data_IF_735603718047
#
_entry.id   IF_735603718047
#
_cell.length_a   1.000
_cell.length_b   1.000
_cell.length_c   1.000
_cell.angle_alpha   90.00
_cell.angle_beta   90.00
_cell.angle_gamma   90.00
#
_symmetry.space_group_name_H-M   'P 1'
#
loop_
_entity.id
_entity.type
_entity.pdbx_description
1 polymer ?
#
# COMPACT_ATOMS: atom_id res chain seq x y z
N UNK A 1 -5.11 -5.54 -11.67
CA UNK A 1 -3.81 -4.81 -11.24
C UNK A 1 -3.35 -6.12 -10.52
N UNK A 2 -2.45 -6.75 -11.23
CA UNK A 2 -1.53 -7.76 -11.04
C UNK A 2 -0.45 -7.46 -10.30
N UNK A 3 -0.07 -7.21 -9.31
CA UNK A 3 1.02 -7.06 -7.84
C UNK A 3 1.59 -8.47 -8.19
N UNK A 4 2.95 -7.92 -8.03
CA UNK A 4 3.96 -9.31 -7.69
C UNK A 4 3.76 -9.43 -6.59
N UNK A 5 3.11 -10.38 -5.95
CA UNK A 5 2.50 -11.17 -4.78
C UNK A 5 3.46 -12.20 -5.21
N UNK A 6 4.82 -12.55 -3.90
CA UNK A 6 5.09 -13.66 -3.68
C UNK A 6 4.56 -13.97 -2.23
N UNK A 7 3.84 -14.86 -2.62
CA UNK A 7 2.98 -15.31 -1.93
C UNK A 7 3.77 -16.72 -0.92
N UNK A 8 4.04 -17.02 -0.21
CA UNK A 8 4.59 -18.25 0.50
C UNK A 8 3.54 -19.01 1.23
N UNK A 9 3.08 -20.23 1.05
CA UNK A 9 2.22 -20.86 1.38
C UNK A 9 3.31 -21.78 2.29
N UNK A 10 3.24 -22.14 3.53
CA UNK A 10 3.61 -23.53 4.47
C UNK A 10 2.50 -24.37 3.94
N UNK A 11 3.01 -25.44 3.31
CA UNK A 11 2.36 -26.73 3.15
C UNK A 11 2.78 -27.58 4.12
N UNK A 12 1.65 -28.61 5.01
CA UNK A 12 1.71 -29.21 5.59
C UNK A 12 1.48 -30.09 4.81
N UNK A 13 2.01 -31.35 4.86
CA UNK A 13 2.71 -32.46 4.33
C UNK A 13 1.68 -33.77 5.28
N UNK A 14 0.75 -34.28 4.69
CA UNK A 14 -0.15 -35.41 5.13
C UNK A 14 -1.07 -35.78 6.14
N UNK A 15 -2.13 -35.55 6.45
CA UNK A 15 -3.22 -36.01 7.22
C UNK A 15 -4.29 -36.46 6.12
N UNK A 16 -5.09 -37.66 6.82
CA UNK A 16 -5.85 -38.06 6.13
C UNK A 16 -7.35 -37.93 6.48
N UNK A 17 -8.71 -37.50 5.71
CA UNK A 17 -9.61 -36.93 5.55
C UNK A 17 -10.45 -37.90 6.78
N UNK A 18 -11.00 -36.92 7.77
CA UNK A 18 -11.66 -37.46 8.89
C UNK A 18 -12.83 -37.64 8.62
N UNK A 19 -13.97 -38.08 7.97
CA UNK A 19 -15.47 -38.32 8.03
C UNK A 19 -16.09 -37.71 9.34
N UNK A 20 -16.76 -36.27 9.18
CA UNK A 20 -17.16 -35.84 10.23
C UNK A 20 -18.70 -35.71 10.06
N UNK A 21 -19.21 -36.26 11.02
CA UNK A 21 -21.22 -36.22 11.56
C UNK A 21 -21.92 -34.74 11.40
N UNK A 22 -22.81 -34.88 10.85
CA UNK A 22 -23.76 -33.22 10.72
C UNK A 22 -23.95 -32.52 12.05
N UNK A 23 -23.40 -31.42 12.48
CA UNK A 23 -23.49 -30.92 13.43
C UNK A 23 -25.16 -30.32 13.71
N UNK A 24 -25.71 -29.83 14.27
CA UNK A 24 -27.53 -29.38 14.41
C UNK A 24 -26.87 -27.97 14.64
N UNK A 25 -28.13 -27.54 13.39
CA UNK A 25 -27.82 -26.27 12.98
C UNK A 25 -27.99 -25.24 14.03
N UNK A 26 -26.19 -24.61 14.74
CA UNK A 26 -26.56 -23.52 15.21
C UNK A 26 -27.21 -22.13 15.38
N UNK A 27 -28.39 -21.70 15.53
CA UNK A 27 -28.80 -20.30 15.34
C UNK A 27 -27.99 -19.15 15.45
N UNK A 28 -27.29 -18.49 14.39
CA UNK A 28 -26.59 -17.74 14.69
C UNK A 28 -27.16 -16.66 15.05
N UNK A 29 -27.52 -16.07 16.28
CA UNK A 29 -28.09 -14.65 16.59
C UNK A 29 -26.98 -13.79 15.98
N UNK A 30 -27.40 -13.30 14.86
CA UNK A 30 -27.08 -11.65 14.11
C UNK A 30 -26.60 -11.03 15.00
N UNK A 31 -25.05 -10.73 14.79
CA UNK A 31 -24.41 -9.79 15.31
C UNK A 31 -24.96 -8.41 15.10
N UNK A 32 -24.70 -7.84 16.35
CA UNK A 32 -25.68 -6.06 16.48
C UNK A 32 -24.97 -5.23 15.53
N UNK A 33 -26.02 -4.94 14.62
CA UNK A 33 -25.77 -3.84 13.47
C UNK A 33 -24.53 -2.95 13.99
N UNK A 34 -23.19 -2.88 13.62
CA UNK A 34 -22.05 -2.06 13.88
C UNK A 34 -22.70 -1.04 12.67
N UNK A 35 -22.70 0.08 13.02
CA UNK A 35 -22.92 1.49 12.47
C UNK A 35 -21.72 0.96 10.85
N UNK A 36 -22.20 0.96 9.85
CA UNK A 36 -21.23 1.61 8.73
C UNK A 36 -20.37 2.95 8.80
N UNK A 37 -19.33 2.66 9.23
CA UNK A 37 -18.64 3.91 9.45
C UNK A 37 -18.45 4.70 8.50
N UNK A 38 -19.17 5.94 8.43
CA UNK A 38 -19.85 7.27 7.04
C UNK A 38 -18.26 7.37 6.38
N UNK A 39 -18.19 6.69 5.32
CA UNK A 39 -17.56 6.94 3.86
C UNK A 39 -16.01 6.91 4.51
N UNK A 40 -15.22 6.11 4.30
CA UNK A 40 -13.89 6.24 4.45
C UNK A 40 -13.03 7.10 3.35
N UNK A 41 -11.99 7.57 4.08
CA UNK A 41 -10.69 8.41 3.16
C UNK A 41 -10.85 8.32 1.44
N UNK A 42 -10.78 7.11 0.89
CA UNK A 42 -11.28 7.34 -0.36
C UNK A 42 -12.30 7.67 -1.28
N UNK A 43 -13.65 7.66 0.20
CA UNK A 43 -15.04 8.18 -0.88
C UNK A 43 -15.17 9.45 -1.36
N UNK A 44 -14.50 10.12 0.13
CA UNK A 44 -14.60 11.47 0.94
C UNK A 44 -13.59 11.91 -0.78
N UNK A 45 -12.44 11.30 -1.04
CA UNK A 45 -11.28 12.31 -1.67
C UNK A 45 -12.35 11.54 -3.33
N UNK A 46 -12.99 10.67 -3.67
CA UNK A 46 -13.22 10.63 -4.67
C UNK A 46 -15.03 11.72 -5.02
N UNK A 47 -15.60 11.87 -4.21
CA UNK A 47 -16.46 12.48 -4.41
C UNK A 47 -15.93 14.31 -4.58
N UNK A 48 -14.91 14.90 -3.90
CA UNK A 48 -14.39 16.36 -3.85
C UNK A 48 -13.65 16.20 -5.71
N UNK A 49 -12.75 14.58 -6.05
CA UNK A 49 -12.65 14.83 -7.47
C UNK A 49 -13.89 14.92 -8.66
N UNK A 50 -14.37 14.17 -8.18
CA UNK A 50 -15.71 14.33 -9.09
C UNK A 50 -16.09 15.82 -8.87
N UNK A 51 -16.78 16.87 -7.86
CA UNK A 51 -16.92 17.79 -8.05
C UNK A 51 -15.98 18.91 -8.45
N UNK A 52 -14.42 18.60 -8.73
CA UNK A 52 -13.63 19.45 -9.35
C UNK A 52 -13.75 18.63 -10.99
N UNK A 53 -14.31 18.02 -11.37
CA UNK A 53 -14.75 17.39 -12.60
C UNK A 53 -13.24 16.47 -13.23
N UNK A 54 -12.75 16.37 -12.66
CA UNK A 54 -11.49 15.58 -12.41
C UNK A 54 -12.10 13.60 -12.00
N UNK A 55 -12.83 13.19 -11.78
CA UNK A 55 -13.16 11.66 -11.01
C UNK A 55 -14.27 11.22 -12.20
N UNK A 56 -13.97 10.00 -12.16
CA UNK A 56 -14.85 9.30 -12.72
C UNK A 56 -16.58 8.99 -12.74
N UNK A 57 -17.31 9.77 -13.70
CA UNK A 57 -18.74 9.53 -13.43
C UNK A 57 -19.34 8.20 -13.88
N UNK A 58 -20.54 8.00 -14.03
CA UNK A 58 -21.69 7.57 -14.40
C UNK A 58 -22.47 8.17 -15.21
N UNK A 59 -23.35 7.78 -16.32
CA UNK A 59 -24.06 8.43 -17.03
C UNK A 59 -25.30 7.93 -16.75
N UNK A 60 -26.75 8.27 -17.57
CA UNK A 60 -27.97 7.78 -17.30
C UNK A 60 -27.68 6.59 -17.25
N UNK A 61 -27.07 5.33 -18.17
CA UNK A 61 -27.36 4.17 -18.33
C UNK A 61 -26.02 3.25 -17.85
N UNK A 62 -25.89 3.84 -16.93
CA UNK A 62 -24.51 3.53 -15.61
C UNK A 62 -22.96 3.28 -16.46
N UNK A 63 -23.42 3.34 -17.71
CA UNK A 63 -21.92 3.93 -18.64
C UNK A 63 -20.59 4.85 -17.99
N UNK A 64 -19.53 4.30 -17.92
CA UNK A 64 -18.10 5.52 -17.33
C UNK A 64 -17.90 6.41 -18.12
N UNK A 65 -18.26 7.33 -17.67
CA UNK A 65 -17.73 9.37 -17.91
C UNK A 65 -16.88 9.60 -17.71
N UNK A 66 -16.01 9.73 -18.41
CA UNK A 66 -14.86 10.64 -18.16
C UNK A 66 -14.54 12.10 -18.59
N UNK A 67 -13.70 13.08 -17.76
CA UNK A 67 -13.26 14.06 -17.99
C UNK A 67 -13.25 14.32 -19.20
N UNK A 68 -12.85 14.90 -20.33
CA UNK A 68 -12.31 15.50 -21.45
C UNK A 68 -11.37 16.64 -21.61
N UNK A 69 -9.99 16.13 -21.82
CA UNK A 69 -9.09 17.18 -22.34
C UNK A 69 -8.63 17.35 -21.21
N UNK A 70 -9.08 16.82 -19.98
CA UNK A 70 -7.95 17.17 -18.53
C UNK A 70 -7.55 15.98 -17.96
N UNK A 71 -7.61 14.53 -18.62
CA UNK A 71 -7.32 13.31 -17.72
C UNK A 71 -8.11 13.27 -16.78
N UNK A 72 -8.31 11.90 -16.07
CA UNK A 72 -9.31 11.18 -14.97
C UNK A 72 -8.66 11.04 -13.76
N UNK A 73 -8.49 11.12 -12.63
CA UNK A 73 -8.66 10.38 -11.02
C UNK A 73 -9.26 9.47 -10.85
N UNK A 74 -8.84 8.45 -9.79
CA UNK A 74 -9.12 8.26 -8.89
C UNK A 74 -8.88 7.87 -7.84
N UNK A 75 -9.06 7.89 -6.75
CA UNK A 75 -8.56 8.34 -4.86
C UNK A 75 -8.84 6.36 -4.84
N UNK A 76 -7.52 5.94 -4.31
CA UNK A 76 -7.17 4.29 -3.35
C UNK A 76 -7.07 4.58 -2.21
N UNK A 77 -7.50 3.72 -1.32
CA UNK A 77 -6.66 3.98 -0.14
C UNK A 77 -5.73 4.00 0.40
N UNK A 78 -5.11 4.67 0.99
CA UNK A 78 -3.34 4.64 1.63
C UNK A 78 -3.74 3.82 2.90
N UNK A 79 -2.76 2.56 3.23
CA UNK A 79 -2.81 1.92 4.26
C UNK A 79 -1.75 2.68 5.59
N UNK A 80 -2.81 2.85 6.71
CA UNK A 80 -2.95 3.81 7.51
C UNK A 80 -1.29 3.81 8.17
N UNK A 81 -0.61 2.76 8.05
CA UNK A 81 1.08 2.90 8.56
C UNK A 81 1.15 3.58 7.56
N UNK A 82 0.81 3.21 6.11
CA UNK A 82 1.47 4.77 5.29
C UNK A 82 1.84 6.14 5.60
N UNK A 83 0.55 6.22 6.56
CA UNK A 83 0.18 7.89 6.24
C UNK A 83 1.24 8.58 7.30
N UNK A 84 1.11 9.86 6.37
CA UNK A 84 2.08 11.26 7.29
C UNK A 84 1.83 11.33 8.83
N UNK A 85 2.60 11.58 9.91
CA UNK A 85 2.30 11.49 10.86
C UNK A 85 1.22 13.06 11.28
N UNK A 86 0.37 12.50 11.84
CA UNK A 86 -0.48 13.51 12.46
C UNK A 86 -1.64 13.77 11.05
N UNK A 87 -1.52 13.03 10.01
CA UNK A 87 -3.13 13.01 8.96
C UNK A 87 -4.57 12.40 9.55
N UNK A 88 -5.03 13.11 9.62
CA UNK A 88 -6.51 12.19 9.58
C UNK A 88 -7.42 11.76 8.71
N UNK A 89 -6.43 11.73 7.09
CA UNK A 89 -7.21 11.38 6.35
C UNK A 89 -5.74 11.05 4.74
N UNK A 90 -5.92 9.59 4.23
CA UNK A 90 -4.98 10.33 3.76
C UNK A 90 -4.75 8.71 2.62
N UNK A 91 -4.88 9.34 0.93
CA UNK A 91 -4.73 8.07 0.24
C UNK A 91 -3.83 8.62 -0.89
N UNK A 92 -3.87 7.65 -2.24
CA UNK A 92 -3.63 7.65 -3.63
C UNK A 92 -4.05 7.55 -4.71
N UNK A 93 -4.09 9.37 -4.98
CA UNK A 93 -4.83 9.14 -5.92
C UNK A 93 -4.36 9.64 -7.56
N UNK A 94 -4.21 7.89 -7.81
CA UNK A 94 -3.99 8.10 -9.67
C UNK A 94 -4.79 9.17 -10.94
N UNK A 95 -3.77 9.76 -11.07
CA UNK A 95 -4.21 10.34 -12.41
C UNK A 95 -3.55 9.60 -13.56
N UNK A 96 -4.38 9.98 -14.77
CA UNK A 96 -4.26 9.05 -15.86
C UNK A 96 -4.49 10.52 -17.24
N UNK A 97 -3.81 10.18 -17.98
CA UNK A 97 -3.83 11.28 -18.91
C UNK A 97 -5.33 11.07 -19.74
N UNK A 98 -5.93 12.36 -20.69
CA UNK A 98 -6.84 12.44 -21.52
C UNK A 98 -6.42 10.91 -22.86
N UNK A 99 -7.81 11.06 -23.32
CA UNK A 99 -7.46 9.81 -24.11
C UNK A 99 -6.91 10.36 -25.50
N UNK A 100 -6.33 11.26 -25.85
CA UNK A 100 -6.00 11.62 -26.88
C UNK A 100 -4.11 11.79 -26.73
N UNK A 101 -4.23 12.09 -25.03
CA UNK A 101 -2.50 12.21 -24.94
C UNK A 101 -2.31 10.64 -24.01
N UNK A 102 -2.79 9.57 -24.58
CA UNK A 102 -2.80 8.14 -23.94
C UNK A 102 -1.67 7.24 -24.48
N UNK A 103 -0.15 6.99 -24.15
CA UNK A 103 0.50 5.74 -24.94
C UNK A 103 -0.56 5.04 -25.40
N UNK A 104 0.05 4.78 -27.28
CA UNK A 104 -0.66 3.79 -27.77
C UNK A 104 0.15 2.40 -27.90
N UNK A 105 -0.30 1.38 -27.29
CA UNK A 105 0.12 0.22 -27.18
C UNK A 105 -0.34 -0.45 -28.54
N UNK A 106 0.82 -0.53 -29.39
CA UNK A 106 0.25 -1.72 -30.85
C UNK A 106 0.43 -3.69 -30.31
N UNK A 107 -0.18 -3.91 -31.26
CA UNK A 107 0.27 -5.33 -30.64
C UNK A 107 1.32 -5.92 -30.57
N UNK A 108 2.28 -5.84 -30.87
CA UNK A 108 4.00 -5.33 -29.77
C UNK A 108 4.05 -4.48 -29.27
N UNK A 109 4.12 -5.19 -27.89
CA UNK A 109 4.22 -4.23 -26.66
C UNK A 109 5.60 -3.16 -26.56
N UNK A 110 6.46 -3.68 -27.05
CA UNK A 110 7.78 -2.93 -27.21
C UNK A 110 7.78 -1.41 -28.42
N UNK A 111 6.61 -1.67 -29.25
CA UNK A 111 6.08 -0.43 -29.82
C UNK A 111 5.00 0.19 -29.39
N UNK A 112 5.69 0.95 -27.97
CA UNK A 112 4.62 2.14 -27.92
C UNK A 112 5.08 3.35 -28.61
N UNK A 113 4.11 4.15 -29.01
CA UNK A 113 3.57 5.64 -30.02
C UNK A 113 3.35 6.68 -28.49
N UNK A 114 4.11 7.89 -28.32
CA UNK A 114 3.78 8.84 -27.30
C UNK A 114 3.62 9.62 -28.49
N UNK A 115 2.10 10.01 -27.97
CA UNK A 115 1.09 11.21 -29.33
C UNK A 115 1.78 12.31 -28.65
N UNK A 116 1.82 13.26 -29.99
CA UNK A 116 2.66 14.95 -29.60
C UNK A 116 1.86 15.44 -28.57
N UNK A 117 2.72 15.93 -27.74
CA UNK A 117 2.19 17.08 -26.68
C UNK A 117 1.93 15.82 -25.44
N UNK A 118 1.93 14.90 -25.39
CA UNK A 118 1.32 13.90 -24.16
C UNK A 118 2.66 14.78 -22.90
N UNK A 119 3.84 14.68 -23.28
CA UNK A 119 4.61 15.35 -21.53
C UNK A 119 4.52 16.76 -21.36
N UNK A 120 3.42 17.74 -22.20
CA UNK A 120 3.38 19.07 -22.16
C UNK A 120 1.72 18.90 -21.34
N UNK A 121 0.91 18.01 -21.26
CA UNK A 121 -0.49 17.39 -21.09
C UNK A 121 0.07 16.94 -19.75
N UNK A 122 0.97 16.00 -19.56
CA UNK A 122 0.95 15.74 -18.42
C UNK A 122 1.47 16.71 -17.19
N UNK A 123 2.43 17.32 -17.63
CA UNK A 123 3.06 18.54 -17.06
C UNK A 123 2.25 19.18 -16.38
N UNK A 124 1.56 19.88 -17.19
CA UNK A 124 0.38 21.20 -17.01
C UNK A 124 -0.95 20.31 -15.92
N UNK A 125 -1.45 19.04 -16.20
CA UNK A 125 -2.53 18.69 -15.77
C UNK A 125 -2.06 18.17 -14.63
N UNK A 126 -1.22 17.74 -14.45
CA UNK A 126 -0.52 17.00 -12.80
C UNK A 126 -0.97 18.05 -12.07
N UNK A 127 -0.07 19.47 -12.43
CA UNK A 127 0.44 20.68 -11.77
C UNK A 127 -0.58 21.16 -11.08
N UNK A 128 -2.08 21.21 -12.55
CA UNK A 128 -3.30 21.86 -12.56
C UNK A 128 -4.21 20.85 -11.03
N UNK A 129 -3.88 19.24 -11.07
CA UNK A 129 -4.87 18.46 -10.50
C UNK A 129 -4.29 18.62 -8.89
N UNK A 130 -3.10 18.98 -8.44
CA UNK A 130 -2.40 19.37 -7.24
C UNK A 130 -3.17 20.08 -6.75
N UNK A 131 -2.91 21.44 -7.48
CA UNK A 131 -3.53 23.23 -7.13
C UNK A 131 -4.95 22.90 -6.76
N UNK A 132 -5.69 22.58 -7.58
CA UNK A 132 -6.65 21.92 -7.75
C UNK A 132 -7.01 21.14 -5.82
N UNK A 133 -6.41 20.18 -5.51
CA UNK A 133 -6.65 19.38 -4.60
C UNK A 133 -6.50 20.42 -3.22
N UNK A 134 -4.61 20.86 -3.47
CA UNK A 134 -4.69 22.10 -2.27
C UNK A 134 -5.62 23.41 -1.87
N UNK A 135 -6.61 23.51 -3.15
CA UNK A 135 -7.52 24.36 -2.76
C UNK A 135 -8.41 23.95 -2.48
N UNK A 136 -8.98 22.91 -1.74
CA UNK A 136 -9.72 21.79 -1.07
C UNK A 136 -9.54 21.72 0.53
N UNK A 137 -8.18 22.33 0.22
CA UNK A 137 -7.40 22.23 2.01
C UNK A 137 -6.74 20.60 2.08
N UNK A 138 -6.71 20.18 1.09
CA UNK A 138 -5.59 18.90 1.06
C UNK A 138 -4.45 19.16 0.44
N UNK A 139 -3.56 18.61 1.39
CA UNK A 139 -1.47 18.55 0.89
C UNK A 139 -1.77 17.30 -0.31
N UNK A 140 -1.27 17.60 -1.31
CA UNK A 140 -1.51 17.09 -2.61
C UNK A 140 0.60 17.04 -2.82
N UNK A 141 1.11 15.73 -2.58
CA UNK A 141 2.50 15.61 -3.33
C UNK A 141 2.45 14.62 -4.15
N UNK A 142 3.17 15.16 -5.53
CA UNK A 142 3.63 14.36 -6.77
C UNK A 142 5.09 14.67 -7.14
N UNK A 143 5.55 13.31 -7.44
CA UNK A 143 7.09 13.00 -8.12
C UNK A 143 7.25 13.56 -8.95
N UNK A 144 7.27 14.55 -9.79
CA UNK A 144 7.83 14.85 -10.95
C UNK A 144 8.55 13.28 -12.02
N UNK A 145 9.91 13.70 -10.88
CA UNK A 145 11.13 12.79 -11.61
C UNK A 145 11.13 11.62 -12.39
N UNK A 146 10.59 10.71 -11.75
CA UNK A 146 9.85 9.41 -11.83
C UNK A 146 9.48 9.31 -12.88
N UNK A 147 8.08 9.72 -12.56
CA UNK A 147 6.67 9.45 -13.54
C UNK A 147 6.93 10.17 -15.01
N UNK A 148 7.47 9.65 -16.28
CA UNK A 148 6.91 10.18 -17.40
C UNK A 148 5.94 9.51 -18.66
N UNK A 149 5.60 10.01 -19.80
CA UNK A 149 4.52 9.63 -20.09
C UNK A 149 5.44 8.83 -21.39
N UNK A 150 6.54 8.52 -21.23
CA UNK A 150 7.60 7.35 -21.90
C UNK A 150 7.34 5.59 -21.37
N UNK A 151 7.24 6.33 -20.24
CA UNK A 151 7.82 5.16 -18.89
C UNK A 151 6.14 4.78 -18.70
N UNK A 152 5.51 5.64 -18.23
CA UNK A 152 3.99 5.30 -17.34
C UNK A 152 2.56 5.82 -17.71
N UNK A 153 1.19 4.44 -17.43
CA UNK A 153 0.11 5.26 -18.14
C UNK A 153 -0.26 6.62 -17.32
N UNK A 154 -0.04 6.74 -15.99
CA UNK A 154 -0.46 7.23 -15.28
C UNK A 154 0.42 8.18 -14.20
N UNK A 155 0.42 8.90 -13.28
CA UNK A 155 0.99 9.57 -12.21
C UNK A 155 0.15 8.94 -11.13
N UNK A 156 0.94 8.80 -9.77
CA UNK A 156 0.27 8.56 -8.76
C UNK A 156 0.39 10.12 -7.65
N UNK A 157 -0.34 10.41 -6.92
CA UNK A 157 -0.26 11.64 -6.15
C UNK A 157 -0.87 11.36 -4.95
N UNK A 158 0.24 11.87 -3.70
CA UNK A 158 -0.47 11.30 -2.08
C UNK A 158 -1.08 12.70 -1.66
N UNK A 159 -2.23 12.59 -1.19
CA UNK A 159 -3.22 12.87 -1.03
C UNK A 159 -3.38 13.08 0.45
N UNK A 160 -3.43 13.71 1.46
CA UNK A 160 -3.54 13.86 2.93
C UNK A 160 -4.30 15.28 3.26
N UNK A 161 -5.00 14.52 4.80
CA UNK A 161 -5.20 15.96 5.06
C UNK A 161 -4.80 16.24 6.65
N UNK A 162 -4.22 16.94 7.51
CA UNK A 162 -3.56 17.01 8.63
C UNK A 162 -4.95 17.04 9.77
N UNK A 163 -4.58 16.86 10.88
CA UNK A 163 -5.50 16.93 11.78
C UNK A 163 -5.11 18.65 11.91
N UNK A 164 -6.18 19.47 12.28
CA UNK A 164 -6.38 20.84 12.67
C UNK A 164 -4.89 21.39 13.74
N UNK A 165 -4.23 22.31 13.28
CA UNK A 165 -3.12 22.26 14.34
C UNK A 165 -1.63 21.44 14.14
N UNK A 166 -1.56 20.92 12.89
CA UNK A 166 -0.72 20.26 12.67
C UNK A 166 -0.31 20.56 11.45
N UNK A 167 0.90 21.22 11.28
CA UNK A 167 1.94 21.21 10.22
C UNK A 167 2.05 19.98 9.13
N UNK A 168 2.01 19.98 7.88
CA UNK A 168 2.45 18.98 7.02
C UNK A 168 3.85 18.53 7.29
N UNK A 169 4.11 17.37 7.03
CA UNK A 169 5.84 17.51 7.10
C UNK A 169 6.30 17.50 5.94
N UNK A 170 7.21 19.04 5.79
CA UNK A 170 7.65 19.26 4.27
C UNK A 170 8.93 18.36 4.15
N UNK A 171 8.62 17.59 2.91
CA UNK A 171 9.68 16.73 2.15
C UNK A 171 10.50 17.91 1.92
N UNK A 172 12.06 17.76 1.85
CA UNK A 172 12.72 18.56 0.84
C UNK A 172 12.78 18.24 -0.75
N UNK A 173 13.24 18.91 -1.29
CA UNK A 173 12.50 18.88 -2.91
C UNK A 173 13.51 18.05 -3.41
N UNK A 174 14.61 17.23 -2.74
CA UNK A 174 15.40 15.93 -3.37
C UNK A 174 15.08 15.03 -2.20
N UNK A 175 13.96 15.00 -1.56
CA UNK A 175 13.63 13.61 -0.85
C UNK A 175 13.50 12.80 -2.19
N UNK A 176 13.56 13.01 -3.29
CA UNK A 176 13.16 12.07 -4.21
C UNK A 176 14.07 11.45 -4.95
N UNK A 177 15.19 12.38 -4.91
CA UNK A 177 16.60 12.49 -6.12
C UNK A 177 17.26 10.99 -5.85
N UNK A 178 16.59 10.40 -4.35
CA UNK A 178 17.48 8.80 -4.27
C UNK A 178 16.99 7.81 -4.62
N UNK A 179 15.27 8.25 -5.46
CA UNK A 179 14.40 6.91 -6.21
C UNK A 179 15.31 6.98 -7.61
N UNK A 180 15.92 5.92 -7.92
CA UNK A 180 16.14 5.87 -9.70
C UNK A 180 15.00 6.03 -10.22
N UNK A 181 14.91 6.17 -11.16
CA UNK A 181 13.91 6.68 -12.45
C UNK A 181 12.89 5.17 -12.16
N UNK A 182 11.52 5.53 -12.06
CA UNK A 182 10.66 4.79 -11.46
C UNK A 182 10.93 3.42 -13.10
N UNK A 183 11.07 2.52 -13.39
CA UNK A 183 11.97 1.64 -14.51
C UNK A 183 10.83 1.43 -15.17
N UNK A 184 10.79 1.78 -16.37
CA UNK A 184 9.49 1.35 -17.55
C UNK A 184 9.29 0.15 -17.03
N UNK A 185 7.60 0.13 -16.67
CA UNK A 185 6.93 -0.66 -16.52
C UNK A 185 7.39 -2.78 -18.07
N UNK A 186 8.39 -2.39 -18.63
CA UNK A 186 8.55 -3.19 -19.94
C UNK A 186 10.03 -3.06 -20.11
N UNK A 187 10.71 -2.58 -19.62
CA UNK A 187 12.38 -2.87 -20.14
C UNK A 187 12.56 -4.12 -19.84
N UNK A 188 12.20 -5.20 -20.26
CA UNK A 188 12.53 -6.78 -20.25
C UNK A 188 13.90 -7.06 -20.81
N UNK A 189 15.13 -6.61 -19.88
CA UNK A 189 16.47 -6.89 -19.91
C UNK A 189 17.45 -7.00 -18.73
N UNK A 190 16.99 -6.16 -17.70
CA UNK A 190 17.31 -5.90 -16.64
C UNK A 190 16.09 -6.61 -15.72
N UNK A 191 16.98 -7.67 -14.74
CA UNK A 191 15.89 -8.95 -13.87
C UNK A 191 15.11 -7.85 -12.78
N UNK A 192 14.46 -6.86 -13.37
CA UNK A 192 13.42 -6.92 -12.42
C UNK A 192 12.92 -7.41 -11.20
N UNK A 193 12.19 -8.96 -11.85
CA UNK A 193 12.31 -10.46 -11.29
C UNK A 193 13.58 -10.35 -10.12
N UNK A 194 15.10 -10.42 -10.24
CA UNK A 194 16.28 -10.68 -9.68
C UNK A 194 16.50 -10.18 -8.52
N UNK A 195 15.96 -8.41 -8.67
CA UNK A 195 16.34 -7.12 -7.89
C UNK A 195 15.30 -6.86 -7.24
N UNK A 196 14.43 -7.02 -7.34
CA UNK A 196 13.08 -6.70 -6.51
C UNK A 196 13.08 -7.95 -5.47
N UNK A 197 12.93 -9.42 -6.59
CA UNK A 197 13.12 -10.69 -5.51
C UNK A 197 14.24 -10.33 -4.51
N UNK A 198 15.24 -10.00 -4.74
CA UNK A 198 16.46 -9.70 -3.62
C UNK A 198 16.37 -9.25 -2.81
N UNK A 199 15.75 -8.02 -2.44
CA UNK A 199 15.20 -6.95 -1.42
C UNK A 199 13.98 -7.58 -0.58
N UNK A 200 12.85 -7.94 -1.26
CA UNK A 200 11.83 -8.26 -0.78
C UNK A 200 12.07 -9.98 -0.09
N UNK A 201 13.35 -10.55 -0.44
CA UNK A 201 13.71 -11.84 -0.43
C UNK A 201 14.40 -11.36 0.74
N UNK A 202 15.38 -11.16 1.29
CA UNK A 202 15.56 -10.71 2.58
C UNK A 202 14.73 -10.36 3.59
N UNK A 203 13.84 -9.04 2.78
CA UNK A 203 12.70 -8.88 4.41
C UNK A 203 11.78 -9.73 4.67
N UNK A 204 11.47 -11.51 3.30
CA UNK A 204 10.82 -11.98 3.40
C UNK A 204 11.47 -13.18 4.42
N UNK A 205 12.91 -13.28 4.09
CA UNK A 205 13.49 -14.39 4.54
C UNK A 205 13.75 -14.16 6.07
N UNK A 206 14.04 -12.93 6.44
CA UNK A 206 13.65 -12.49 8.03
C UNK A 206 12.46 -12.71 8.28
N UNK A 207 11.24 -12.42 7.45
CA UNK A 207 9.91 -12.62 8.31
C UNK A 207 9.72 -13.97 8.37
N UNK A 208 10.13 -15.11 7.44
CA UNK A 208 9.74 -16.23 6.88
C UNK A 208 11.02 -17.03 8.39
N UNK A 209 12.32 -16.72 8.50
CA UNK A 209 13.06 -17.46 9.69
C UNK A 209 12.46 -17.15 10.92
N UNK A 210 11.52 -16.09 11.56
CA UNK A 210 10.94 -15.80 12.40
C UNK A 210 9.78 -16.59 12.36
N UNK A 211 8.83 -16.84 11.65
CA UNK A 211 7.71 -17.74 11.13
C UNK A 211 8.09 -19.14 11.42
N UNK A 212 9.26 -19.63 10.86
CA UNK A 212 9.90 -21.10 10.78
C UNK A 212 10.59 -21.53 12.90
N UNK A 213 10.97 -20.58 13.19
CA UNK A 213 11.62 -20.93 14.66
C UNK A 213 10.96 -20.43 16.01
N UNK A 214 9.84 -19.78 15.52
CA UNK A 214 8.58 -20.00 16.41
C UNK A 214 7.67 -20.69 16.41
N UNK A 215 7.53 -21.75 15.29
CA UNK A 215 7.13 -23.08 15.41
C UNK A 215 7.61 -24.33 15.50
N UNK A 216 9.03 -23.61 15.86
CA UNK A 216 9.47 -25.13 16.76
C UNK A 216 10.52 -25.42 17.67
N UNK A 217 10.25 -23.73 18.46
CA UNK A 217 11.54 -23.21 19.59
C UNK A 217 10.75 -24.39 21.13
N UNK A 218 11.48 -24.92 21.45
CA UNK A 218 11.55 -26.48 22.70
C UNK A 218 11.06 -25.37 23.85
N UNK A 219 9.09 -24.30 24.03
CA UNK A 219 8.71 -24.36 25.06
C UNK A 219 7.55 -26.10 25.71
N UNK A 220 7.89 -26.39 26.72
CA UNK A 220 6.72 -26.88 26.86
C UNK A 220 5.69 -26.71 26.68
N UNK A 221 4.49 -28.09 25.67
CA UNK A 221 3.60 -27.64 24.82
C UNK A 221 2.07 -27.71 25.70
N UNK A 222 2.31 -26.86 27.01
CA UNK A 222 0.85 -27.50 27.86
C UNK A 222 0.28 -26.20 28.11
N UNK A 223 0.55 -24.96 27.24
CA UNK A 223 -0.58 -24.02 27.49
C UNK A 223 -0.54 -22.81 26.50
N UNK A 224 0.05 -22.72 25.44
CA UNK A 224 0.27 -21.34 24.88
C UNK A 224 -0.22 -22.22 23.09
N UNK A 225 -0.95 -21.71 22.42
CA UNK A 225 -1.02 -21.90 20.76
C UNK A 225 0.21 -21.33 20.15
N UNK A 226 1.13 -22.46 19.37
CA UNK A 226 2.15 -22.02 18.76
C UNK A 226 2.08 -22.22 17.58
N UNK A 227 0.91 -20.60 16.92
CA UNK A 227 0.61 -20.69 15.75
C UNK A 227 0.80 -19.44 15.11
N UNK A 228 1.66 -18.64 15.46
CA UNK A 228 1.69 -17.36 14.88
C UNK A 228 0.89 -17.50 13.00
N UNK A 229 -0.10 -17.80 12.87
CA UNK A 229 -0.54 -16.87 11.50
C UNK A 229 -0.72 -18.07 10.63
N UNK A 230 -1.52 -17.33 9.15
CA UNK A 230 -1.57 -18.43 8.14
C UNK A 230 -0.31 -18.22 6.94
N UNK A 231 0.08 -16.79 7.41
CA UNK A 231 1.61 -16.28 6.30
C UNK A 231 1.15 -14.52 6.59
N UNK A 232 2.67 -14.46 5.76
CA UNK A 232 2.93 -13.29 5.91
C UNK A 232 3.37 -12.81 4.29
N UNK A 233 2.99 -11.70 3.93
CA UNK A 233 2.81 -11.01 2.68
C UNK A 233 3.64 -10.12 2.64
N UNK A 234 4.63 -9.64 2.09
CA UNK A 234 5.95 -8.76 1.83
C UNK A 234 5.56 -8.02 0.24
N UNK A 235 5.10 -6.93 0.00
CA UNK A 235 5.47 -6.19 -0.84
C UNK A 235 6.33 -4.96 -1.17
N UNK A 236 6.88 -4.60 -2.41
CA UNK A 236 7.38 -3.46 -2.21
C UNK A 236 6.82 -1.84 -2.18
N UNK A 237 6.98 -0.78 -1.13
CA UNK A 237 6.19 0.09 -1.04
C UNK A 237 6.39 1.18 -2.20
N UNK A 238 4.96 1.91 -2.73
CA UNK A 238 4.99 2.42 -3.78
C UNK A 238 5.72 4.13 -3.47
N UNK A 239 6.64 4.35 -4.61
CA UNK A 239 7.51 5.68 -3.67
C UNK A 239 6.58 6.60 -2.89
N UNK A 240 5.48 6.86 -3.66
CA UNK A 240 4.39 7.75 -2.86
C UNK A 240 3.98 7.67 -1.57
N UNK A 241 4.16 6.40 -0.85
CA UNK A 241 3.97 5.88 0.48
C UNK A 241 4.98 6.11 0.72
N UNK A 242 6.34 5.52 0.63
CA UNK A 242 7.16 5.53 1.57
C UNK A 242 7.57 6.79 2.45
N UNK A 243 8.12 6.31 3.75
CA UNK A 243 8.84 7.46 4.79
C UNK A 243 9.33 8.15 4.06
N UNK A 244 9.76 9.37 4.55
CA UNK A 244 11.18 10.20 4.00
C UNK A 244 12.07 9.89 4.20
N UNK A 245 13.29 9.80 3.09
CA UNK A 245 14.50 9.50 3.72
C UNK A 245 15.05 7.60 3.08
N UNK A 246 13.53 7.01 3.24
CA UNK A 246 13.80 5.59 3.05
C UNK A 246 14.47 5.37 1.46
N UNK A 247 15.63 4.55 1.70
CA UNK A 247 16.23 3.82 0.39
C UNK A 247 15.71 2.59 0.22
N UNK A 248 15.53 2.23 1.12
CA UNK A 248 14.19 0.96 1.22
C UNK A 248 13.30 0.49 1.92
N UNK A 249 12.21 0.08 1.81
CA UNK A 249 10.84 -0.01 1.77
C UNK A 249 10.13 -1.16 1.03
N UNK A 250 9.46 -1.55 2.58
CA UNK A 250 8.46 -2.93 2.26
C UNK A 250 7.41 -2.54 3.21
N UNK A 251 6.09 -3.20 2.71
CA UNK A 251 5.12 -2.81 3.09
C UNK A 251 4.76 -4.21 3.69
N UNK A 252 4.22 -4.91 5.09
CA UNK A 252 4.25 -6.39 5.67
C UNK A 252 3.23 -6.34 6.21
N UNK A 253 2.35 -7.43 5.43
CA UNK A 253 1.09 -7.97 5.92
C UNK A 253 0.92 -8.99 6.20
N UNK A 254 0.67 -9.59 7.84
CA UNK A 254 0.59 -10.51 8.29
C UNK A 254 -1.10 -10.86 8.63
N UNK A 255 -1.33 -11.96 8.32
CA UNK A 255 -2.34 -12.66 8.40
C UNK A 255 -2.51 -13.59 9.53
N UNK A 256 -3.71 -13.59 10.67
CA UNK A 256 -3.36 -14.45 11.84
C UNK A 256 -3.93 -16.08 11.26
N UNK A 257 -4.05 -17.06 12.27
CA UNK A 257 -4.99 -18.03 12.00
C UNK A 257 -6.22 -17.97 12.46
N UNK A 258 -7.13 -18.41 11.68
CA UNK A 258 -8.45 -17.49 11.96
C UNK A 258 -9.06 -18.12 13.30
N UNK A 259 -8.36 -19.48 14.26
CA UNK A 259 -8.48 -19.71 15.34
C UNK A 259 -8.29 -18.83 16.43
N UNK A 260 -7.49 -18.27 15.72
CA UNK A 260 -6.68 -17.36 16.51
C UNK A 260 -7.01 -15.97 16.94
N UNK A 261 -7.27 -15.58 15.27
CA UNK A 261 -7.87 -14.40 14.79
C UNK A 261 -8.69 -13.93 16.28
N UNK A 262 -9.36 -14.25 16.59
CA UNK A 262 -10.47 -13.49 18.00
C UNK A 262 -10.27 -13.63 19.14
N UNK A 263 -8.67 -14.16 19.65
CA UNK A 263 -7.76 -13.57 20.46
C UNK A 263 -6.48 -12.24 20.55
N UNK A 264 -7.08 -11.17 21.33
CA UNK A 264 -6.58 -10.02 20.78
C UNK A 264 -5.44 -9.44 20.91
N UNK A 265 -4.66 -10.70 22.38
CA UNK A 265 -3.17 -11.19 22.78
C UNK A 265 -2.35 -11.52 21.43
N UNK A 266 -3.12 -12.09 20.53
CA UNK A 266 -2.63 -12.95 19.17
C UNK A 266 -2.01 -12.39 18.39
N UNK A 267 -3.02 -10.79 17.88
CA UNK A 267 -2.61 -9.84 17.23
C UNK A 267 -1.29 -8.97 17.65
N UNK A 268 -1.33 -8.50 19.27
CA UNK A 268 -0.06 -7.51 19.63
C UNK A 268 1.21 -8.48 20.03
N UNK A 269 1.04 -9.91 20.16
CA UNK A 269 2.11 -10.57 20.53
C UNK A 269 2.90 -11.06 18.90
N UNK A 270 2.03 -11.08 17.51
CA UNK A 270 2.37 -11.15 16.24
C UNK A 270 3.19 -9.99 15.90
N UNK A 271 2.09 -8.75 16.00
CA UNK A 271 3.36 -6.97 15.83
C UNK A 271 4.05 -6.57 16.41
N UNK A 272 4.21 -7.21 17.86
CA UNK A 272 5.74 -7.16 18.65
C UNK A 272 6.56 -7.90 18.10
N UNK A 273 6.17 -9.19 17.63
CA UNK A 273 7.54 -9.90 17.29
C UNK A 273 7.81 -9.57 15.74
N UNK A 274 7.08 -9.18 15.03
CA UNK A 274 7.13 -9.01 13.25
C UNK A 274 7.98 -7.66 13.55
N UNK A 275 7.73 -6.46 14.72
CA UNK A 275 8.62 -5.44 14.58
C UNK A 275 9.96 -5.35 15.48
N UNK A 276 10.35 -6.04 16.64
CA UNK A 276 11.55 -6.51 17.30
C UNK A 276 12.58 -7.55 16.12
N UNK A 277 11.57 -8.38 15.02
CA UNK A 277 12.79 -9.08 14.10
C UNK A 277 13.28 -7.99 12.91
N UNK A 278 11.82 -7.16 12.34
CA UNK A 278 12.54 -5.97 11.86
C UNK A 278 13.53 -5.67 12.08
N UNK A 279 13.60 -4.48 13.44
CA UNK A 279 14.42 -3.95 14.03
C UNK A 279 15.47 -4.34 14.00
N UNK A 280 15.85 -5.50 14.86
CA UNK A 280 17.43 -6.51 14.89
C UNK A 280 17.77 -6.40 13.56
N UNK A 281 16.86 -6.27 12.16
CA UNK A 281 17.63 -6.40 10.61
C UNK A 281 17.87 -4.78 10.48
N UNK A 282 18.12 -4.14 11.35
CA UNK A 282 18.00 -2.78 11.15
C UNK A 282 17.70 -1.72 10.87
N UNK A 283 15.64 -2.57 10.54
CA UNK A 283 14.58 -1.48 10.13
C UNK A 283 13.86 -0.70 10.85
N UNK A 284 13.63 0.42 10.89
CA UNK A 284 12.66 0.98 11.17
C UNK A 284 11.36 0.65 11.00
N UNK A 285 10.43 0.70 11.72
CA UNK A 285 8.76 0.05 11.29
C UNK A 285 7.92 1.18 11.39
N UNK A 286 6.90 0.87 11.43
CA UNK A 286 5.01 1.59 11.49
C UNK A 286 4.47 1.04 11.17
N UNK A 287 3.69 0.70 12.41
CA UNK A 287 2.50 -0.19 12.57
C UNK A 287 0.86 0.99 12.09
N UNK A 288 0.31 0.72 11.74
CA UNK A 288 -1.12 1.47 12.17
C UNK A 288 -1.80 1.92 13.09
N UNK A 289 -2.00 2.99 13.34
CA UNK A 289 -2.72 3.89 14.78
C UNK A 289 -3.72 2.98 15.84
N UNK A 290 -4.49 2.72 14.67
CA UNK A 290 -5.95 2.09 15.48
C UNK A 290 -5.28 0.43 15.71
N UNK A 291 -5.88 0.42 16.60
CA UNK A 291 -5.56 -1.20 17.59
C UNK A 291 -5.86 -2.37 16.42
N UNK A 292 -5.20 -3.37 16.27
CA UNK A 292 -5.44 -4.21 15.44
C UNK A 292 -6.23 -5.00 16.39
N UNK A 293 -7.46 -5.55 15.58
CA UNK A 293 -7.92 -7.22 16.67
C UNK A 293 -9.15 -7.56 16.24
N UNK A 294 -9.90 -8.64 16.74
CA UNK A 294 -11.10 -9.44 15.79
C UNK A 294 -11.72 -8.14 14.90
N UNK A 295 -12.35 -9.00 13.91
CA UNK A 295 -12.67 -8.64 12.21
C UNK A 295 -11.53 -7.82 11.70
N UNK A 296 -10.53 -7.08 11.81
CA UNK A 296 -9.21 -6.93 11.21
C UNK A 296 -9.06 -8.23 10.25
N UNK A 297 -8.46 -8.48 8.87
CA UNK A 297 -8.39 -9.01 8.29
C UNK A 297 -6.74 -9.11 7.99
N UNK A 298 -5.94 -8.59 8.28
CA UNK A 298 -4.47 -8.68 8.23
C UNK A 298 -3.94 -7.75 9.58
N UNK A 299 -2.85 -7.85 9.71
CA UNK A 299 -2.04 -7.00 10.17
C UNK A 299 -1.03 -6.30 9.69
N UNK A 300 -0.71 -4.77 9.24
CA UNK A 300 0.48 -4.17 8.30
C UNK A 300 1.16 -3.46 8.83
N UNK A 301 1.92 -3.39 8.60
CA UNK A 301 3.61 -2.66 9.08
C UNK A 301 4.41 -2.24 8.06
N UNK A 302 4.86 -0.99 8.14
CA UNK A 302 5.86 -0.54 7.10
C UNK A 302 7.40 -0.78 7.90
N UNK A 303 8.15 -1.55 7.06
CA UNK A 303 9.41 -1.77 7.39
C UNK A 303 10.64 -0.52 6.21
N UNK A 304 11.48 0.01 6.92
CA UNK A 304 12.39 1.21 6.68
C UNK A 304 14.06 0.93 6.82
N UNK A 305 14.83 1.05 5.60
CA UNK A 305 15.94 2.01 5.85
C UNK A 305 16.26 3.27 5.60
N UNK A 306 16.95 4.13 6.02
CA UNK A 306 17.02 5.65 5.76
C UNK A 306 18.43 5.22 4.85
N UNK A 307 18.91 6.65 4.31
CA UNK A 307 20.41 6.32 3.49
C UNK A 307 21.59 6.46 4.88
N UNK A 308 20.96 7.14 5.60
CA UNK A 308 21.89 7.11 7.02
C UNK A 308 21.67 7.26 7.97
N UNK A 309 21.92 6.85 9.19
CA UNK A 309 20.95 7.04 10.43
C UNK A 309 21.32 8.23 11.24
N UNK A 310 22.10 8.97 10.45
CA UNK A 310 22.60 10.29 11.39
C UNK A 310 21.35 11.37 11.05
N UNK A 311 20.70 11.07 9.96
CA UNK A 311 19.69 12.45 9.85
C UNK A 311 18.50 12.60 10.71
N UNK A 312 18.11 12.10 12.11
CA UNK A 312 17.51 12.05 13.21
C UNK A 312 17.70 13.76 13.83
N UNK A 313 17.19 14.97 13.08
CA UNK A 313 16.53 15.52 14.19
C UNK A 313 15.15 16.20 14.01
N UNK A 314 14.31 14.95 13.43
CA UNK A 314 13.15 15.36 12.94
C UNK A 314 11.96 14.66 14.24
N UNK A 315 12.58 13.70 15.08
CA UNK A 315 11.57 13.09 16.24
C UNK A 315 11.26 13.82 17.34
N UNK A 316 11.43 14.80 17.76
CA UNK A 316 10.86 15.33 18.51
C UNK A 316 9.89 16.88 18.41
#
# INVERSE_FOLDING_TARGET
MIHNAVMLRIVKDGEPAETSEPKPQQQDDEPPYEPVRPFGARHIVNEDLMRLGLGEGVDAQGHRVLPKGLGWCQALQAPEECWPDGAELCVVVNWYPDVAHRPQYSNDYRKRTIPTGAAAHWEKRIAATVAALESLGYVAEFHSDLWTPTHHPGAEILVYRMAPGVEPPRKPANAWATYGPARPNFEYGINKAAYEQERVRRVLEAARLMMQNYVYGERPLEKVPSRIGKGCVVWDLKPTLRPLGAVDCAHVAWFPDPQLARYQEHWTEAQTLITATLREDGYATRARKEPWGPGSASLGIVAWKNVEPELEPWQR
#
